data_IF_563644204604
#
_entry.id   IF_563644204604
#
_cell.length_a   1.000
_cell.length_b   1.000
_cell.length_c   1.000
_cell.angle_alpha   90.00
_cell.angle_beta   90.00
_cell.angle_gamma   90.00
#
_symmetry.space_group_name_H-M   'P 1'
#
loop_
_entity.id
_entity.type
_entity.pdbx_description
1 polymer ?
#
# COMPACT_ATOMS: atom_id res chain seq x y z
N UNK A 1 -7.42 4.52 28.44
CA UNK A 1 -8.35 4.62 27.21
C UNK A 1 -8.13 5.53 26.04
N UNK A 2 -7.54 6.58 26.23
CA UNK A 2 -6.80 7.27 25.03
C UNK A 2 -6.20 6.84 24.05
N UNK A 3 -5.34 6.22 24.26
CA UNK A 3 -4.48 5.80 23.23
C UNK A 3 -4.65 4.52 22.46
N UNK A 4 -5.75 3.66 23.03
CA UNK A 4 -6.21 3.23 21.70
C UNK A 4 -7.23 3.82 20.70
N UNK A 5 -7.65 4.94 21.35
CA UNK A 5 -8.74 5.87 20.36
C UNK A 5 -7.83 6.48 19.20
N UNK A 6 -6.61 6.93 19.59
CA UNK A 6 -5.76 6.77 18.60
C UNK A 6 -4.87 6.19 17.33
N UNK A 7 -4.71 4.86 18.32
CA UNK A 7 -4.55 3.97 17.41
C UNK A 7 -5.24 3.11 16.56
N UNK A 8 -7.11 3.43 17.18
CA UNK A 8 -8.05 2.80 15.91
C UNK A 8 -8.22 4.12 15.15
N UNK A 9 -7.87 5.14 15.29
CA UNK A 9 -8.06 7.11 14.08
C UNK A 9 -7.08 6.27 12.96
N UNK A 10 -5.98 6.37 13.30
CA UNK A 10 -4.69 6.31 12.59
C UNK A 10 -4.71 4.73 11.92
N UNK A 11 -4.85 3.80 12.62
CA UNK A 11 -5.71 2.46 11.63
C UNK A 11 -6.61 2.61 10.66
N UNK A 12 -8.10 3.19 10.73
CA UNK A 12 -8.97 3.95 9.99
C UNK A 12 -8.31 4.57 9.14
N UNK A 13 -7.29 5.56 8.87
CA UNK A 13 -6.57 5.76 8.18
C UNK A 13 -5.81 5.21 7.23
N UNK A 14 -5.52 4.10 7.50
CA UNK A 14 -4.80 2.87 7.08
C UNK A 14 -5.85 2.37 5.81
N UNK A 15 -6.91 2.12 6.41
CA UNK A 15 -7.97 1.54 5.28
C UNK A 15 -8.39 2.28 4.45
N UNK A 16 -8.16 3.45 4.19
CA UNK A 16 -8.15 4.47 2.98
C UNK A 16 -7.14 4.64 1.97
N UNK A 17 -5.80 3.47 2.14
CA UNK A 17 -4.52 3.43 2.12
C UNK A 17 -4.78 3.83 0.19
N UNK A 18 -5.20 3.92 -0.31
CA UNK A 18 -5.19 4.05 -1.94
C UNK A 18 -5.01 5.26 -2.45
N UNK A 19 -4.04 6.46 -2.25
CA UNK A 19 -3.70 7.40 -3.12
C UNK A 19 -2.83 7.21 -3.89
N UNK A 20 -2.07 6.74 -3.41
CA UNK A 20 -0.67 6.36 -4.38
C UNK A 20 -0.95 5.76 -6.08
N UNK A 21 -2.14 5.12 -5.96
CA UNK A 21 -2.38 4.48 -7.45
C UNK A 21 -3.58 5.33 -8.32
N UNK A 22 -4.14 6.33 -7.55
CA UNK A 22 -4.84 7.63 -7.96
C UNK A 22 -4.37 7.83 -9.49
N UNK A 23 -3.21 8.21 -9.50
CA UNK A 23 -2.66 9.06 -11.34
C UNK A 23 -2.48 7.80 -11.93
N UNK A 24 -2.20 6.75 -11.37
CA UNK A 24 -2.34 5.24 -12.80
C UNK A 24 -3.92 5.36 -12.84
N UNK A 25 -5.16 5.54 -12.11
CA UNK A 25 -6.62 4.64 -12.32
C UNK A 25 -6.88 6.02 -13.37
N UNK A 26 -6.87 7.54 -13.01
CA UNK A 26 -6.92 7.99 -13.48
C UNK A 26 -6.32 8.70 -14.90
N UNK A 27 -5.43 8.24 -15.48
CA UNK A 27 -4.90 8.01 -16.68
C UNK A 27 -5.53 7.02 -17.58
N UNK A 28 -5.93 5.54 -16.64
CA UNK A 28 -6.73 4.88 -17.50
C UNK A 28 -7.78 5.21 -17.66
N UNK A 29 -8.64 5.96 -16.87
CA UNK A 29 -10.12 6.52 -17.07
C UNK A 29 -10.13 6.69 -18.87
N UNK A 30 -11.25 6.49 -19.11
CA UNK A 30 -11.75 6.66 -20.39
C UNK A 30 -12.41 8.82 -20.47
N UNK A 31 -12.61 9.07 -19.25
CA UNK A 31 -12.90 10.22 -18.91
C UNK A 31 -12.32 11.11 -17.70
N UNK A 32 -11.16 11.37 -17.63
CA UNK A 32 -10.23 11.58 -16.37
C UNK A 32 -10.90 12.90 -15.63
N UNK A 33 -11.77 13.80 -16.31
CA UNK A 33 -12.34 14.91 -15.89
C UNK A 33 -13.65 14.05 -14.65
N UNK A 34 -13.88 13.22 -15.12
CA UNK A 34 -15.13 12.59 -14.06
C UNK A 34 -14.42 11.91 -12.59
N UNK A 35 -13.16 12.33 -12.58
CA UNK A 35 -11.85 11.50 -11.44
C UNK A 35 -13.21 12.12 -9.92
N UNK A 36 -13.62 13.30 -10.13
CA UNK A 36 -13.96 13.67 -9.21
C UNK A 36 -15.25 13.04 -8.63
N UNK A 37 -16.27 12.66 -9.78
CA UNK A 37 -17.55 12.01 -9.34
C UNK A 37 -17.12 10.44 -8.91
N UNK A 38 -16.35 9.98 -9.52
CA UNK A 38 -16.08 8.62 -8.91
C UNK A 38 -15.62 8.22 -7.89
N UNK A 39 -14.18 9.31 -7.52
CA UNK A 39 -13.96 9.15 -6.06
C UNK A 39 -15.29 9.50 -4.65
N UNK A 40 -16.01 10.29 -5.22
CA UNK A 40 -17.77 10.52 -4.38
C UNK A 40 -18.47 9.59 -4.14
N UNK A 41 -18.75 9.15 -5.62
CA UNK A 41 -19.44 7.20 -5.58
C UNK A 41 -18.52 6.51 -5.17
N UNK A 42 -17.08 6.21 -4.99
CA UNK A 42 -16.09 5.21 -4.23
C UNK A 42 -16.80 5.42 -2.49
N UNK A 43 -16.08 6.68 -2.52
CA UNK A 43 -16.36 6.90 -0.32
C UNK A 43 -17.50 6.73 -0.30
N UNK A 44 -18.62 7.17 -1.04
CA UNK A 44 -20.06 7.17 -0.82
C UNK A 44 -20.93 5.54 -0.27
N UNK A 45 -20.15 4.64 -1.36
CA UNK A 45 -20.21 3.41 -0.91
C UNK A 45 -19.54 2.76 0.08
N UNK A 46 -18.21 2.78 0.21
CA UNK A 46 -17.64 2.23 1.13
C UNK A 46 -17.54 2.75 2.61
N UNK A 47 -17.95 4.22 3.13
CA UNK A 47 -17.99 4.28 3.94
C UNK A 47 -18.98 4.23 4.94
N UNK A 48 -20.13 3.95 4.29
CA UNK A 48 -21.52 2.97 5.25
C UNK A 48 -20.84 1.71 4.96
N UNK A 49 -19.92 1.02 4.48
CA UNK A 49 -19.66 -0.39 4.50
C UNK A 49 -18.57 -0.75 5.88
N UNK A 50 -17.37 -0.19 5.75
CA UNK A 50 -16.94 0.32 7.07
C UNK A 50 -17.42 0.04 8.08
N UNK A 51 -18.37 1.38 8.07
CA UNK A 51 -18.62 2.05 9.17
C UNK A 51 -20.26 0.80 9.98
N UNK A 52 -20.58 -0.03 8.96
CA UNK A 52 -21.69 -1.20 9.22
C UNK A 52 -20.73 -2.28 9.97
N UNK A 53 -20.12 -2.98 9.15
CA UNK A 53 -18.98 -3.94 9.37
C UNK A 53 -18.29 -3.53 10.72
N UNK A 54 -17.68 -2.41 10.87
CA UNK A 54 -17.02 -2.35 12.23
C UNK A 54 -18.14 -2.16 13.21
N UNK A 55 -19.50 -1.16 13.29
CA UNK A 55 -20.45 -1.72 14.02
C UNK A 55 -20.70 -3.26 14.60
N UNK A 56 -20.98 -4.32 13.63
CA UNK A 56 -21.61 -5.71 13.86
C UNK A 56 -20.46 -5.89 14.29
N UNK A 57 -19.15 -5.82 13.81
CA UNK A 57 -18.11 -6.63 14.38
C UNK A 57 -18.00 -6.31 15.99
N UNK A 58 -17.93 -5.05 16.26
CA UNK A 58 -17.64 -4.61 17.38
C UNK A 58 -19.03 -5.21 18.03
N UNK A 59 -19.84 -4.74 18.31
CA UNK A 59 -21.82 -5.30 18.61
C UNK A 59 -21.43 -6.96 19.21
N UNK A 60 -20.85 -7.68 18.33
CA UNK A 60 -20.46 -9.62 18.54
C UNK A 60 -19.41 -9.42 19.29
N UNK A 61 -18.39 -8.91 19.28
CA UNK A 61 -16.99 -9.72 20.27
C UNK A 61 -16.46 -8.32 21.17
N UNK A 62 -17.31 -7.22 20.93
CA UNK A 62 -16.38 -6.02 22.21
C UNK A 62 -15.23 -5.74 22.12
N UNK A 63 -15.02 -6.17 23.51
CA UNK A 63 -13.60 -5.62 23.71
C UNK A 63 -12.36 -6.57 23.30
N UNK A 64 -12.96 -7.61 22.82
CA UNK A 64 -12.60 -9.20 22.34
C UNK A 64 -12.36 -9.06 20.83
N UNK A 65 -12.84 -8.07 20.10
CA UNK A 65 -12.33 -8.28 18.63
C UNK A 65 -10.84 -7.80 18.42
N UNK A 66 -10.57 -9.14 17.57
CA UNK A 66 -9.07 -8.42 17.24
C UNK A 66 -8.87 -8.06 15.74
N UNK A 67 -8.16 -7.50 15.14
CA UNK A 67 -7.83 -6.57 13.99
C UNK A 67 -8.19 -7.58 13.14
N UNK A 68 -7.53 -8.93 12.89
CA UNK A 68 -8.65 -9.80 11.80
C UNK A 68 -9.84 -10.74 11.94
N UNK A 69 -10.77 -10.08 12.19
CA UNK A 69 -11.91 -10.35 12.51
C UNK A 69 -12.14 -11.76 12.71
N UNK A 70 -11.56 -12.84 11.19
CA UNK A 70 -11.87 -14.16 11.09
C UNK A 70 -11.55 -14.83 12.01
N UNK A 71 -10.35 -14.64 12.92
CA UNK A 71 -9.96 -14.65 14.45
C UNK A 71 -10.86 -15.19 15.28
N UNK A 72 -11.69 -14.45 15.37
CA UNK A 72 -13.15 -14.41 16.27
C UNK A 72 -14.14 -14.70 15.98
N UNK A 73 -14.50 -15.30 14.49
CA UNK A 73 -15.41 -16.26 13.71
C UNK A 73 -15.03 -18.05 14.74
N UNK A 74 -16.14 -18.45 14.77
CA UNK A 74 -15.77 -20.16 14.68
C UNK A 74 -15.65 -20.82 13.55
N UNK A 75 -14.79 -21.65 13.83
CA UNK A 75 -14.27 -22.30 13.11
C UNK A 75 -15.06 -23.56 12.23
N UNK A 76 -16.15 -22.59 11.19
CA UNK A 76 -16.91 -23.34 10.08
C UNK A 76 -16.64 -23.22 8.50
N UNK A 77 -17.28 -23.53 7.74
CA UNK A 77 -16.86 -23.24 6.18
C UNK A 77 -17.25 -22.01 5.43
N UNK A 78 -17.80 -20.89 6.66
CA UNK A 78 -18.51 -19.65 6.21
C UNK A 78 -17.01 -19.03 6.29
N UNK A 79 -16.69 -19.16 7.65
CA UNK A 79 -15.24 -18.59 8.30
C UNK A 79 -13.94 -18.83 7.40
N UNK A 80 -14.17 -20.34 6.87
CA UNK A 80 -13.04 -20.43 6.11
C UNK A 80 -13.10 -20.34 4.74
N UNK A 81 -14.33 -20.04 4.06
CA UNK A 81 -14.84 -19.62 2.57
C UNK A 81 -14.10 -17.82 2.65
N UNK A 82 -14.82 -16.76 3.73
CA UNK A 82 -14.34 -15.61 4.31
C UNK A 82 -12.42 -15.99 4.08
N UNK A 83 -12.11 -16.58 4.59
CA UNK A 83 -10.37 -16.68 4.50
C UNK A 83 -9.91 -16.82 3.34
N UNK A 84 -10.66 -17.74 2.81
CA UNK A 84 -9.89 -17.74 1.07
C UNK A 84 -10.23 -16.91 0.28
N UNK A 85 -11.11 -16.19 0.63
CA UNK A 85 -11.96 -15.67 -0.02
C UNK A 85 -10.47 -13.88 0.15
N UNK A 86 -10.43 -13.63 1.14
CA UNK A 86 -9.27 -12.67 1.83
C UNK A 86 -7.92 -12.98 0.83
N UNK A 87 -7.68 -14.45 1.40
CA UNK A 87 -5.97 -14.51 0.93
C UNK A 87 -6.07 -14.08 -0.43
N UNK A 88 -7.07 -14.76 -1.58
CA UNK A 88 -6.53 -14.81 -2.67
C UNK A 88 -6.75 -13.49 -3.04
N UNK A 89 -7.89 -12.39 -2.50
CA UNK A 89 -7.83 -10.70 -2.66
C UNK A 89 -6.62 -10.40 -2.20
N UNK A 90 -6.09 -10.58 -1.16
CA UNK A 90 -4.28 -10.42 -0.62
C UNK A 90 -3.46 -10.75 -1.55
N UNK A 91 -3.38 -11.56 -2.24
CA UNK A 91 -2.32 -12.51 -2.72
C UNK A 91 -1.89 -11.30 -4.54
N UNK A 92 -3.48 -11.12 -4.67
CA UNK A 92 -3.79 -10.23 -5.80
C UNK A 92 -2.67 -8.71 -5.50
N UNK A 93 -3.31 -8.67 -4.28
CA UNK A 93 -2.47 -7.01 -3.88
C UNK A 93 -1.15 -6.93 -3.61
N UNK A 94 -0.85 -7.71 -2.92
CA UNK A 94 0.43 -7.62 -2.45
C UNK A 94 1.50 -8.47 -3.98
N UNK A 95 1.18 -9.19 -4.65
CA UNK A 95 1.91 -9.75 -5.92
C UNK A 95 1.75 -8.19 -6.82
N UNK A 96 0.45 -7.52 -7.16
CA UNK A 96 1.30 -6.18 -7.92
C UNK A 96 1.79 -5.71 -7.35
N UNK A 97 1.59 -5.24 -6.12
CA UNK A 97 2.36 -3.78 -5.40
C UNK A 97 3.75 -4.32 -5.11
N UNK A 98 4.30 -5.31 -5.19
CA UNK A 98 5.50 -6.26 -5.31
C UNK A 98 6.26 -5.98 -6.60
N UNK A 99 5.56 -6.00 -7.44
CA UNK A 99 5.84 -6.12 -8.58
C UNK A 99 5.82 -5.00 -8.97
N UNK A 100 5.32 -3.92 -9.22
CA UNK A 100 5.59 -2.50 -9.25
C UNK A 100 6.42 -1.80 -8.40
N UNK A 101 7.00 -2.23 -7.24
CA UNK A 101 7.90 -1.66 -6.32
C UNK A 101 9.31 -2.34 -7.25
N UNK A 102 9.46 -3.54 -7.28
CA UNK A 102 10.36 -4.12 -7.56
C UNK A 102 10.88 -3.31 -9.07
N UNK A 103 9.91 -3.25 -9.79
CA UNK A 103 10.34 -2.71 -11.33
C UNK A 103 10.83 -1.18 -11.12
N UNK A 104 10.09 -0.97 -10.04
CA UNK A 104 10.52 1.01 -10.28
C UNK A 104 12.15 0.72 -9.28
N UNK A 105 12.18 0.06 -8.72
CA UNK A 105 13.81 -0.01 -8.33
C UNK A 105 14.81 -0.17 -9.09
N UNK A 106 14.75 -1.83 -9.77
CA UNK A 106 15.37 -2.08 -10.43
C UNK A 106 16.05 -1.09 -11.77
N UNK A 107 14.80 0.06 -11.79
CA UNK A 107 14.92 0.92 -13.14
C UNK A 107 15.64 1.93 -12.62
N UNK A 108 15.05 2.37 -11.36
CA UNK A 108 15.74 3.67 -10.54
C UNK A 108 17.50 3.05 -10.16
N UNK A 109 17.89 1.82 -10.42
CA UNK A 109 19.37 1.21 -10.22
C UNK A 109 19.68 0.88 -11.43
N UNK A 110 19.56 1.75 -12.33
CA UNK A 110 19.79 1.23 -13.55
C UNK A 110 19.98 -0.28 -14.03
N UNK A 111 18.97 -1.28 -13.45
CA UNK A 111 18.97 -2.69 -13.83
C UNK A 111 17.78 -2.38 -14.60
N UNK A 112 18.26 -2.20 -15.77
CA UNK A 112 16.89 -2.59 -16.56
C UNK A 112 16.93 -3.65 -17.59
N UNK A 113 15.79 -4.31 -17.48
CA UNK A 113 15.70 -5.68 -18.08
C UNK A 113 15.69 -5.70 -19.65
N UNK A 114 15.32 -4.69 -20.06
CA UNK A 114 15.61 -4.56 -21.33
C UNK A 114 17.02 -3.65 -22.36
N UNK A 115 18.24 -3.65 -21.19
CA UNK A 115 19.28 -3.26 -21.80
C UNK A 115 19.81 -4.36 -22.31
N UNK A 116 19.81 -5.54 -22.19
CA UNK A 116 20.40 -6.60 -22.95
C UNK A 116 20.12 -7.25 -23.92
N UNK A 117 18.70 -6.71 -24.34
CA UNK A 117 18.19 -7.46 -25.67
C UNK A 117 17.79 -5.76 -26.58
N UNK A 118 18.44 -4.58 -26.19
CA UNK A 118 18.10 -3.68 -27.61
C UNK A 118 19.24 -3.50 -28.52
N UNK A 119 19.19 -3.08 -29.70
CA UNK A 119 19.60 -3.61 -30.38
C UNK A 119 20.88 -2.32 -30.85
N UNK A 120 20.63 -0.98 -29.94
CA UNK A 120 21.36 -0.39 -29.95
C UNK A 120 22.48 0.00 -28.48
N UNK A 121 22.49 -0.97 -28.06
CA UNK A 121 24.32 -1.19 -26.78
C UNK A 121 24.99 -1.87 -27.19
N UNK A 122 25.90 -1.45 -27.15
CA UNK A 122 27.02 -2.47 -26.91
C UNK A 122 27.45 -3.24 -25.58
N UNK A 123 27.16 -4.14 -25.24
CA UNK A 123 26.66 -4.55 -23.82
C UNK A 123 25.72 -4.56 -22.65
N UNK A 124 25.90 -5.55 -21.98
CA UNK A 124 24.62 -5.21 -20.63
C UNK A 124 25.77 -4.47 -19.75
N UNK A 125 24.76 -3.37 -19.13
CA UNK A 125 25.73 -2.73 -18.17
C UNK A 125 26.07 -3.27 -16.73
N UNK A 126 27.54 -3.13 -16.46
CA UNK A 126 27.98 -3.56 -15.50
C UNK A 126 27.69 -2.93 -14.30
N UNK A 127 27.26 -3.47 -12.81
CA UNK A 127 27.09 -2.19 -12.22
C UNK A 127 28.05 -1.70 -11.54
N UNK A 128 28.28 -0.69 -12.26
CA UNK A 128 29.27 0.22 -11.80
C UNK A 128 30.56 -0.49 -12.01
N UNK A 129 31.47 -0.12 -11.18
CA UNK A 129 33.17 -1.03 -11.63
C UNK A 129 33.17 -2.47 -11.07
N UNK A 130 32.35 -3.25 -10.88
CA UNK A 130 31.84 -4.71 -10.17
C UNK A 130 31.91 -4.94 -11.79
N UNK A 131 32.70 -6.80 -11.78
CA UNK A 131 31.77 -7.23 -13.28
C UNK A 131 30.83 -8.55 -13.14
N UNK A 132 29.87 -7.90 -12.36
CA UNK A 132 28.66 -8.27 -11.96
C UNK A 132 27.26 -8.61 -13.13
N UNK A 133 27.32 -9.76 -13.45
CA UNK A 133 25.77 -10.49 -14.43
C UNK A 133 24.62 -9.18 -13.79
N UNK A 134 24.04 -8.84 -15.19
CA UNK A 134 22.26 -8.09 -13.94
C UNK A 134 21.59 -9.05 -13.50
N UNK A 135 21.75 -10.25 -13.77
CA UNK A 135 20.74 -11.15 -13.20
C UNK A 135 21.11 -11.38 -11.78
N UNK A 136 22.38 -10.90 -11.34
CA UNK A 136 22.91 -11.26 -10.07
C UNK A 136 22.20 -10.23 -9.55
N UNK A 137 22.40 -8.57 -9.74
CA UNK A 137 21.92 -7.87 -9.22
C UNK A 137 20.49 -7.41 -8.97
N UNK A 138 19.64 -8.26 -9.98
CA UNK A 138 18.14 -8.29 -10.16
C UNK A 138 18.23 -9.52 -8.90
N UNK A 139 18.47 -10.61 -8.85
CA UNK A 139 18.59 -11.88 -8.13
C UNK A 139 18.53 -11.16 -6.06
N UNK A 140 19.63 -10.13 -6.39
CA UNK A 140 20.17 -10.03 -4.92
C UNK A 140 19.30 -9.22 -4.17
N UNK A 141 18.30 -8.10 -5.26
CA UNK A 141 17.56 -7.02 -4.90
C UNK A 141 16.44 -7.95 -4.49
N UNK A 142 16.06 -8.47 -5.06
CA UNK A 142 14.39 -9.20 -5.10
C UNK A 142 14.63 -10.32 -3.46
N UNK A 143 15.90 -10.99 -3.50
CA UNK A 143 15.91 -11.78 -2.15
C UNK A 143 15.97 -10.71 -1.24
N UNK A 144 16.79 -9.17 -1.39
CA UNK A 144 16.98 -8.71 -0.16
C UNK A 144 15.30 -8.14 0.19
N UNK A 145 14.81 -7.81 -0.71
CA UNK A 145 13.03 -7.36 -0.50
C UNK A 145 12.63 -8.13 0.12
N UNK A 146 12.21 -9.27 -0.25
CA UNK A 146 11.25 -10.63 0.30
C UNK A 146 12.27 -11.23 1.34
N UNK A 147 13.55 -11.09 1.19
CA UNK A 147 14.22 -11.22 2.85
C UNK A 147 13.59 -10.15 4.09
N UNK A 148 13.78 -9.02 3.39
CA UNK A 148 13.32 -7.72 4.54
C UNK A 148 11.70 -8.07 4.81
N UNK A 149 10.98 -8.49 4.23
CA UNK A 149 9.40 -8.53 4.31
C UNK A 149 9.12 -9.76 5.27
N UNK A 150 9.63 -10.78 5.12
CA UNK A 150 10.00 -11.86 5.31
C UNK A 150 10.28 -11.78 7.08
N UNK A 151 11.19 -11.07 6.91
CA UNK A 151 11.73 -10.42 8.60
C UNK A 151 10.87 -9.63 9.65
N UNK A 152 10.39 -8.73 8.61
CA UNK A 152 9.27 -7.88 9.23
C UNK A 152 8.20 -8.72 9.53
N UNK A 153 7.56 -10.05 9.17
CA UNK A 153 6.64 -10.62 9.32
C UNK A 153 6.72 -11.69 10.18
N UNK A 154 8.21 -12.24 10.15
CA UNK A 154 8.44 -12.76 11.65
C UNK A 154 8.64 -12.26 12.92
N UNK A 155 9.14 -11.00 12.73
CA UNK A 155 9.37 -10.09 13.94
C UNK A 155 7.71 -9.46 14.57
N UNK A 156 7.15 -10.00 13.59
CA UNK A 156 5.55 -9.12 13.84
C UNK A 156 4.72 -10.08 14.29
N UNK A 157 4.70 -11.34 13.74
CA UNK A 157 4.27 -12.89 14.29
C UNK A 157 4.58 -13.28 15.65
N UNK A 158 6.09 -13.31 15.78
CA UNK A 158 7.00 -13.75 17.22
C UNK A 158 6.36 -13.00 18.15
N UNK A 159 5.70 -11.36 18.28
CA UNK A 159 5.50 -10.84 19.13
C UNK A 159 3.93 -11.19 20.03
N UNK A 160 3.76 -11.01 21.33
CA UNK A 160 2.40 -10.95 22.26
C UNK A 160 1.35 -10.06 22.12
N UNK A 161 0.55 -9.96 21.28
CA UNK A 161 -0.51 -8.68 21.13
C UNK A 161 -1.12 -8.78 19.43
N UNK A 162 -2.00 -7.91 19.45
CA UNK A 162 -2.11 -7.69 18.16
C UNK A 162 -1.59 -6.26 17.40
N UNK A 163 -0.14 -6.97 16.90
CA UNK A 163 0.99 -6.38 16.63
C UNK A 163 0.28 -5.87 14.92
N UNK A 164 -0.14 -6.70 14.60
CA UNK A 164 -0.57 -6.12 13.39
C UNK A 164 -1.76 -5.01 13.25
N UNK A 165 -2.54 -4.63 14.10
CA UNK A 165 -3.66 -3.87 14.61
C UNK A 165 -2.23 -2.26 14.84
N UNK A 166 -1.29 -2.66 15.24
CA UNK A 166 -0.63 -1.80 15.36
C UNK A 166 0.63 -0.90 14.42
N UNK A 167 0.73 -1.98 13.74
CA UNK A 167 1.11 -1.79 12.22
C UNK A 167 0.09 -0.80 11.38
N UNK A 168 -1.03 -1.49 11.16
CA UNK A 168 -2.07 -0.98 10.40
C UNK A 168 -2.00 0.49 10.84
N UNK A 169 -2.24 0.82 12.26
CA UNK A 169 -2.03 1.96 12.65
C UNK A 169 -0.82 2.89 12.69
N UNK A 170 0.56 2.26 12.93
CA UNK A 170 1.77 3.25 12.37
C UNK A 170 1.98 3.47 10.95
N UNK A 171 1.08 2.69 10.05
CA UNK A 171 1.23 3.08 8.69
C UNK A 171 0.25 3.67 8.43
N UNK A 172 -0.54 4.16 8.64
CA UNK A 172 -1.78 5.18 8.91
C UNK A 172 -1.32 6.38 9.23
N UNK A 173 -0.76 5.96 10.68
CA UNK A 173 -0.24 7.79 11.08
C UNK A 173 0.91 8.52 10.35
N UNK A 174 1.79 7.57 9.84
CA UNK A 174 2.72 8.07 9.17
C UNK A 174 3.10 7.96 7.63
N UNK A 175 2.38 7.15 6.85
CA UNK A 175 2.25 6.90 5.37
C UNK A 175 1.30 8.04 5.15
N UNK A 176 -0.11 7.37 5.59
CA UNK A 176 -1.55 8.15 5.03
C UNK A 176 -1.73 9.71 5.35
N UNK A 177 -0.81 9.69 6.71
CA UNK A 177 -1.17 11.25 6.95
C UNK A 177 -0.54 11.94 5.72
N UNK A 178 0.97 11.37 5.47
CA UNK A 178 2.21 11.85 4.61
C UNK A 178 1.26 12.33 3.28
N UNK A 179 0.90 11.20 2.62
CA UNK A 179 -0.05 11.05 1.47
C UNK A 179 -1.50 12.06 2.24
N UNK A 180 -2.23 11.82 2.24
CA UNK A 180 -3.54 12.77 2.46
C UNK A 180 -3.59 14.04 3.04
N UNK A 181 -2.58 14.78 3.87
CA UNK A 181 -2.23 16.23 4.06
C UNK A 181 -1.32 16.71 3.49
N UNK A 182 -0.01 15.99 3.91
CA UNK A 182 1.38 16.96 3.81
C UNK A 182 1.73 17.07 1.93
N UNK A 183 1.46 15.63 1.60
CA UNK A 183 2.37 15.92 0.34
C UNK A 183 1.23 16.79 -0.74
N UNK A 184 -0.29 16.60 -0.92
CA UNK A 184 -1.44 17.72 -1.31
C UNK A 184 -0.75 19.40 -1.16
N UNK A 185 -0.71 19.17 -0.10
CA UNK A 185 -0.07 20.72 0.40
C UNK A 185 0.80 21.77 0.46
N UNK A 186 1.76 20.65 -0.01
CA UNK A 186 3.52 21.15 -0.33
C UNK A 186 3.20 21.33 -1.91
N UNK A 187 2.49 20.42 -2.55
CA UNK A 187 2.41 20.37 -4.04
C UNK A 187 1.95 21.45 -4.44
N UNK A 188 0.48 21.69 -3.76
CA UNK A 188 -0.06 23.24 -3.71
C UNK A 188 0.84 24.25 -3.96
N UNK A 189 1.47 24.54 -2.46
CA UNK A 189 2.56 25.63 -2.39
C UNK A 189 3.28 25.67 -3.80
N UNK A 190 4.02 24.55 -4.09
CA UNK A 190 4.81 24.22 -5.27
C UNK A 190 4.57 25.28 -6.17
N UNK A 191 3.17 24.66 -6.77
CA UNK A 191 2.62 25.24 -7.84
C UNK A 191 1.91 27.05 -7.40
N UNK A 192 1.76 27.61 -6.81
CA UNK A 192 1.42 28.51 -6.21
C UNK A 192 2.62 29.41 -6.40
N UNK A 193 3.94 28.87 -6.41
CA UNK A 193 4.88 29.43 -6.60
C UNK A 193 5.32 29.64 -7.47
N UNK A 194 5.03 28.58 -8.60
CA UNK A 194 5.40 28.92 -10.20
C UNK A 194 4.61 29.45 -11.04
N UNK A 195 3.51 29.99 -10.33
CA UNK A 195 2.35 30.86 -10.77
C UNK A 195 2.48 32.14 -11.19
N UNK A 196 3.43 32.71 -10.31
CA UNK A 196 3.45 34.18 -9.81
C UNK A 196 2.24 34.82 -9.43
N UNK A 197 2.43 36.23 -8.88
CA UNK A 197 1.73 37.09 -8.41
C UNK A 197 0.58 37.33 -10.05
N UNK A 198 -0.45 37.33 -9.40
CA UNK A 198 -2.16 37.53 -10.53
C UNK A 198 -1.54 38.61 -10.76
N UNK A 199 -0.99 39.23 -12.53
CA UNK A 199 -0.95 39.86 -12.94
C UNK A 199 -2.51 40.94 -12.92
N UNK A 200 -2.27 42.54 -11.98
CA UNK A 200 -3.18 43.12 -11.64
C UNK A 200 -3.66 43.82 -12.62
#
# INVERSE_FOLDING_TARGET
QSGRVFLGLTAFAYAFGGHGVYPEERREMKSPSSWPRVLRLTYAAVLPLYFVCGLLGYAAYGDFANANINVNFPDNLANQASIVVQMVQEVYFLLSTNLVIMLALELRLGLDPAACCSPRWNGCPWVGRLPLPPWVGRLVLRSTLLGSQVLVAQLLLSGEGDTIFALQSLIGAVGMTAFTYFLPYIFLLAMAADLGPPLS
#
